data_IF_627238027894
#
_entry.id   IF_627238027894
#
_cell.length_a   1.000
_cell.length_b   1.000
_cell.length_c   1.000
_cell.angle_alpha   90.00
_cell.angle_beta   90.00
_cell.angle_gamma   90.00
#
_symmetry.space_group_name_H-M   'P 1'
#
loop_
_entity.id
_entity.type
_entity.pdbx_description
1 polymer ?
#
# COMPACT_ATOMS: atom_id res chain seq x y z
N UNK A 1 7.34 25.96 7.48
CA UNK A 1 7.89 24.56 7.08
C UNK A 1 8.58 24.19 7.05
N UNK A 2 8.37 22.63 7.40
CA UNK A 2 9.29 21.51 8.17
C UNK A 2 10.66 22.00 7.82
N UNK A 3 11.85 21.47 8.36
CA UNK A 3 13.11 21.53 7.27
C UNK A 3 12.97 20.04 7.01
N UNK A 4 13.84 20.19 5.70
CA UNK A 4 13.65 19.09 4.62
C UNK A 4 14.18 17.87 5.17
N UNK A 5 15.95 17.81 6.69
CA UNK A 5 16.29 16.86 7.31
C UNK A 5 14.96 16.16 8.09
N UNK A 6 14.09 17.24 8.81
CA UNK A 6 13.25 16.62 9.71
C UNK A 6 12.07 15.76 8.98
N UNK A 7 11.69 15.90 8.11
CA UNK A 7 11.14 14.89 6.95
C UNK A 7 11.43 13.82 6.74
N UNK A 8 12.82 13.59 6.73
CA UNK A 8 13.20 12.77 6.28
C UNK A 8 13.70 11.19 7.41
N UNK A 9 13.73 12.49 8.73
CA UNK A 9 13.78 11.70 9.84
C UNK A 9 12.22 11.22 10.55
N UNK A 10 11.26 11.39 10.29
CA UNK A 10 10.03 11.49 10.38
C UNK A 10 8.90 10.50 9.62
N UNK A 11 9.77 10.13 8.32
CA UNK A 11 9.37 9.23 7.43
C UNK A 11 8.56 8.09 8.15
N UNK A 12 9.68 7.44 9.02
CA UNK A 12 9.52 5.89 9.52
C UNK A 12 10.23 5.27 8.60
N UNK A 13 10.88 3.59 9.54
CA UNK A 13 11.24 2.62 8.64
C UNK A 13 10.63 2.54 7.31
N UNK A 14 11.13 1.43 6.58
CA UNK A 14 10.73 0.71 5.57
C UNK A 14 9.18 0.81 5.74
N UNK A 15 9.63 -0.79 7.01
CA UNK A 15 8.49 -1.40 7.11
C UNK A 15 7.00 -0.43 8.02
N UNK A 16 7.64 0.75 8.60
CA UNK A 16 6.39 1.00 9.46
C UNK A 16 5.65 1.97 7.80
N UNK A 17 6.30 2.42 6.56
CA UNK A 17 5.61 2.88 5.66
C UNK A 17 4.98 1.74 4.64
N UNK A 18 5.47 0.76 4.57
CA UNK A 18 4.36 -0.36 3.78
C UNK A 18 3.29 -0.33 4.47
N UNK A 19 3.31 -0.96 6.34
CA UNK A 19 2.23 -0.97 7.34
C UNK A 19 1.70 -0.03 6.85
N UNK A 20 1.62 1.05 7.07
CA UNK A 20 0.69 2.75 6.60
C UNK A 20 -0.07 2.22 5.13
N UNK A 21 0.45 2.07 3.88
CA UNK A 21 0.09 1.42 3.32
C UNK A 21 -1.03 0.69 3.04
N UNK A 22 -0.86 -1.04 3.57
CA UNK A 22 -1.58 -1.63 4.33
C UNK A 22 -3.17 -1.18 5.04
N UNK A 23 -2.96 -0.59 6.19
CA UNK A 23 -3.93 -0.05 6.71
C UNK A 23 -4.84 0.87 5.93
N UNK A 24 -4.39 1.62 5.16
CA UNK A 24 -5.20 2.69 3.73
C UNK A 24 -5.85 1.46 3.35
N UNK A 25 -5.38 0.47 2.60
CA UNK A 25 -5.70 -0.23 1.76
C UNK A 25 -7.18 -1.19 2.51
N UNK A 26 -6.95 -1.66 3.71
CA UNK A 26 -7.50 -2.72 4.51
C UNK A 26 -9.11 -1.94 4.90
N UNK A 27 -8.38 -0.11 5.01
CA UNK A 27 -9.70 0.64 5.45
C UNK A 27 -10.82 0.74 4.43
N UNK A 28 -9.98 0.48 3.21
CA UNK A 28 -10.72 1.87 1.39
C UNK A 28 -11.02 0.19 1.12
N UNK A 29 -10.57 -1.02 1.29
CA UNK A 29 -10.95 -2.21 0.72
C UNK A 29 -10.49 -2.59 -0.52
N UNK A 30 -8.98 -2.06 -0.79
CA UNK A 30 -8.41 -2.65 -1.96
C UNK A 30 -7.46 -3.51 -1.88
N UNK A 31 -7.25 -3.46 -3.08
CA UNK A 31 -6.12 -4.82 -3.73
C UNK A 31 -6.90 -6.09 -3.18
N UNK A 32 -6.36 -7.09 -1.91
CA UNK A 32 -7.15 -8.36 -1.35
C UNK A 32 -7.99 -7.87 -0.47
N UNK A 33 -8.21 -6.77 0.14
CA UNK A 33 -9.31 -6.87 0.90
C UNK A 33 -10.80 -6.30 0.20
N UNK A 34 -10.86 -6.37 -1.36
CA UNK A 34 -11.53 -5.77 -1.95
C UNK A 34 -13.12 -6.97 -2.11
N UNK A 35 -14.14 -6.30 -1.53
CA UNK A 35 -14.96 -7.50 -1.52
C UNK A 35 -15.08 -8.02 -3.15
N UNK A 36 -15.45 -7.67 -4.27
CA UNK A 36 -15.58 -8.08 -5.11
C UNK A 36 -13.97 -8.92 -6.07
N UNK A 37 -13.77 -9.62 -5.90
CA UNK A 37 -12.68 -10.31 -6.52
C UNK A 37 -12.25 -11.69 -5.65
N UNK A 38 -12.80 -12.21 -5.16
CA UNK A 38 -12.22 -13.88 -4.63
C UNK A 38 -11.92 -14.43 -5.94
N UNK A 39 -10.98 -14.48 -6.72
CA UNK A 39 -10.68 -15.57 -7.73
C UNK A 39 -10.22 -14.73 -8.97
N UNK A 40 -10.42 -13.59 -9.23
CA UNK A 40 -9.79 -12.64 -10.59
C UNK A 40 -9.21 -11.59 -10.67
N UNK A 41 -8.36 -11.28 -11.33
CA UNK A 41 -7.60 -10.27 -11.43
C UNK A 41 -8.58 -8.90 -11.33
N UNK A 42 -8.31 -8.21 -10.66
CA UNK A 42 -9.32 -6.19 -10.82
C UNK A 42 -9.16 -6.30 -11.74
N UNK A 43 -10.69 -5.50 -11.99
CA UNK A 43 -10.81 -4.59 -12.89
C UNK A 43 -9.47 -3.43 -13.01
N UNK A 44 -8.89 -3.29 -14.52
CA UNK A 44 -7.82 -2.45 -14.72
C UNK A 44 -8.10 -1.17 -14.01
N UNK A 45 -9.69 -0.23 -14.50
CA UNK A 45 -10.25 0.78 -14.40
C UNK A 45 -10.63 0.75 -12.90
N UNK A 46 -10.37 -0.40 -11.85
CA UNK A 46 -10.66 0.05 -10.31
C UNK A 46 -8.90 -0.31 -9.97
N UNK A 47 -8.54 -0.88 -10.52
CA UNK A 47 -6.98 -0.68 -9.80
C UNK A 47 -6.28 0.65 -10.28
N UNK A 48 -6.45 1.42 -11.53
CA UNK A 48 -6.15 2.43 -11.55
C UNK A 48 -6.50 3.58 -10.62
N UNK A 49 -8.03 3.33 -10.04
CA UNK A 49 -8.67 4.10 -9.08
C UNK A 49 -7.79 4.20 -8.13
N UNK A 50 -7.56 2.61 -7.45
CA UNK A 50 -6.88 2.96 -6.43
C UNK A 50 -5.67 3.01 -6.04
N UNK A 51 -4.49 3.16 -6.75
CA UNK A 51 -3.10 3.20 -7.25
C UNK A 51 -3.59 4.73 -6.86
N UNK A 52 -3.97 5.44 -7.74
CA UNK A 52 -4.39 7.16 -7.59
C UNK A 52 -4.91 7.59 -6.26
N UNK A 53 -5.67 6.78 -5.54
CA UNK A 53 -6.30 6.98 -4.49
C UNK A 53 -5.19 7.19 -3.35
N UNK A 54 -4.01 5.98 -3.44
CA UNK A 54 -2.69 5.85 -3.04
C UNK A 54 -1.85 6.93 -3.10
N UNK A 55 -1.30 6.98 -4.19
CA UNK A 55 -0.30 8.08 -4.82
C UNK A 55 -1.03 9.36 -3.74
N UNK A 56 -2.42 10.11 -4.06
CA UNK A 56 -2.54 11.16 -3.58
C UNK A 56 -3.08 11.47 -1.62
N UNK A 57 -2.57 9.88 -1.40
CA UNK A 57 -2.79 9.63 0.03
C UNK A 57 -0.94 9.70 0.05
N UNK A 58 0.13 10.23 -0.55
CA UNK A 58 1.30 10.07 -0.04
C UNK A 58 2.12 8.78 -0.56
N UNK A 59 1.75 7.87 -0.76
CA UNK A 59 2.16 6.22 -0.41
C UNK A 59 2.88 6.56 -1.70
N UNK A 60 4.31 6.08 -1.92
CA UNK A 60 5.19 5.70 -3.18
C UNK A 60 4.78 4.69 -4.06
N UNK A 61 4.77 4.94 -5.44
CA UNK A 61 4.21 4.19 -6.49
C UNK A 61 4.63 2.62 -6.13
N UNK A 62 5.53 2.05 -5.46
CA UNK A 62 6.11 0.62 -5.54
C UNK A 62 5.22 0.31 -4.32
N UNK A 63 4.99 0.61 -3.26
CA UNK A 63 4.29 0.81 -2.26
C UNK A 63 2.46 0.48 -3.10
N UNK A 64 1.84 1.17 -3.57
CA UNK A 64 1.13 1.39 -4.13
C UNK A 64 0.44 0.26 -4.91
N UNK A 65 1.77 -0.11 -5.99
CA UNK A 65 1.71 -1.31 -6.73
C UNK A 65 1.47 -2.97 -6.18
N UNK A 66 2.56 -3.06 -5.18
CA UNK A 66 2.26 -4.00 -3.93
C UNK A 66 1.01 -4.30 -3.49
N UNK A 67 0.42 -3.52 -2.56
CA UNK A 67 -0.83 -3.36 -2.31
C UNK A 67 -2.04 -3.82 -2.71
N UNK A 68 -2.04 -3.03 -4.12
CA UNK A 68 -3.12 -3.16 -4.94
C UNK A 68 -3.56 -4.54 -5.52
N UNK A 69 -1.82 -5.01 -6.23
CA UNK A 69 -1.64 -6.25 -6.98
C UNK A 69 -1.83 -7.30 -6.04
N UNK A 70 -1.50 -7.74 -4.91
CA UNK A 70 -1.62 -8.71 -3.90
C UNK A 70 -2.11 -9.78 -4.67
N UNK A 71 -2.18 -11.17 -3.99
CA UNK A 71 -3.06 -12.04 -4.58
C UNK A 71 -3.52 -12.32 -3.07
N UNK A 72 -2.89 -12.02 -2.03
CA UNK A 72 -3.35 -12.21 -0.91
C UNK A 72 -3.28 -11.38 0.53
N UNK A 73 -3.88 -11.58 1.41
CA UNK A 73 -3.41 -10.59 2.96
C UNK A 73 -1.79 -11.46 3.13
N UNK A 74 -1.74 -12.33 3.20
CA UNK A 74 -0.21 -13.28 3.61
C UNK A 74 0.70 -12.73 3.10
N UNK A 75 0.35 -12.48 1.34
CA UNK A 75 2.10 -11.68 0.98
C UNK A 75 1.91 -10.56 1.26
N UNK A 76 1.17 -9.54 1.53
CA UNK A 76 1.35 -8.40 2.34
C UNK A 76 1.94 -8.10 3.65
N UNK A 77 1.49 -9.31 4.48
CA UNK A 77 2.46 -9.21 5.48
C UNK A 77 3.45 -9.80 5.24
N UNK A 78 3.90 -10.84 4.59
CA UNK A 78 5.43 -11.54 4.67
C UNK A 78 6.14 -10.27 3.22
N UNK A 79 5.57 -9.11 2.96
CA UNK A 79 6.46 -8.08 2.24
C UNK A 79 6.20 -6.93 3.59
N UNK A 80 6.09 -7.20 3.98
CA UNK A 80 6.00 -5.91 5.29
C UNK A 80 7.68 -6.17 6.36
N UNK A 81 7.01 -8.00 6.52
CA UNK A 81 8.53 -8.54 7.35
C UNK A 81 9.79 -8.63 6.69
N UNK A 82 9.93 -8.71 5.22
CA UNK A 82 11.00 -8.78 4.27
C UNK A 82 11.83 -7.32 4.59
N UNK A 83 11.13 -5.76 5.24
CA UNK A 83 11.20 -4.80 5.29
C UNK A 83 11.91 -4.65 6.39
N UNK A 84 11.65 -5.15 7.59
CA UNK A 84 11.92 -5.07 9.06
C UNK A 84 13.16 -6.23 9.27
N UNK A 85 13.78 -7.20 8.28
CA UNK A 85 15.11 -7.88 7.97
C UNK A 85 16.14 -6.58 7.53
#
# INVERSE_FOLDING_TARGET
GIAESLREESRGSEAERRRAALVMARKRRFGPFAVQGTGGRLDPALREKQLAAMLRAGHPLAHAREVVNAVSTEALDEWIDEASD
#
